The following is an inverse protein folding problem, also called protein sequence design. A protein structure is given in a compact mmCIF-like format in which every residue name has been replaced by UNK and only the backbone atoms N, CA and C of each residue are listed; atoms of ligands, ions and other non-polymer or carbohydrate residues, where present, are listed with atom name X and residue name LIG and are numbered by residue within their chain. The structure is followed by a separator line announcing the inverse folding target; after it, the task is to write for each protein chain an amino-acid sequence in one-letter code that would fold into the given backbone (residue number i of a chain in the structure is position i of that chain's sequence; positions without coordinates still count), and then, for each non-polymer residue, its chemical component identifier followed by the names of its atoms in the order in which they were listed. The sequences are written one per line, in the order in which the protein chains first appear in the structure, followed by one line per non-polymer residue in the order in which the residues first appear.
data_IF_900049510804
#
_entry.id   IF_900049510804
#
_cell.length_a   1.000
_cell.length_b   1.000
_cell.length_c   1.000
_cell.angle_alpha   90.00
_cell.angle_beta   90.00
_cell.angle_gamma   90.00
#
_symmetry.space_group_name_H-M   'P 1'
#
loop_
_entity.id
_entity.type
_entity.pdbx_description
1 polymer ?
#
# COMPACT_ATOMS: atom_id res chain seq x y z
N UNK A 1 23.52 21.24 -14.75
CA UNK A 1 23.33 19.36 -14.15
C UNK A 1 22.60 18.86 -14.37
N UNK A 2 22.75 17.06 -14.80
CA UNK A 2 22.43 16.67 -15.49
C UNK A 2 21.53 15.22 -14.58
N UNK A 3 20.17 16.01 -14.72
CA UNK A 3 18.81 15.37 -13.87
C UNK A 3 18.93 13.78 -13.90
N UNK A 4 18.32 13.51 -13.31
CA UNK A 4 17.80 11.78 -13.04
C UNK A 4 17.47 11.15 -14.20
N UNK A 5 18.08 10.00 -14.51
CA UNK A 5 17.47 9.40 -15.73
C UNK A 5 16.18 8.86 -14.93
N UNK A 6 15.14 8.48 -16.00
CA UNK A 6 13.85 8.17 -16.00
C UNK A 6 14.11 6.64 -16.55
N UNK A 7 14.42 5.53 -16.12
CA UNK A 7 13.68 4.13 -17.19
C UNK A 7 12.71 4.31 -17.30
N UNK A 8 12.21 4.72 -18.92
CA UNK A 8 11.17 3.84 -19.80
C UNK A 8 10.83 2.68 -19.48
N UNK A 9 9.12 2.33 -18.92
CA UNK A 9 8.51 1.26 -19.05
C UNK A 9 7.33 0.91 -19.86
N UNK A 10 6.97 -0.59 -20.26
CA UNK A 10 6.26 -0.56 -21.13
C UNK A 10 5.15 -0.04 -20.52
N UNK A 11 3.96 0.64 -21.56
CA UNK A 11 3.13 1.36 -20.56
C UNK A 11 2.20 1.03 -20.02
N UNK A 12 2.24 1.84 -18.63
CA UNK A 12 1.36 1.50 -17.68
C UNK A 12 1.35 -0.23 -16.73
N UNK A 13 2.38 -0.65 -17.40
CA UNK A 13 2.59 -2.03 -16.73
C UNK A 13 2.62 -2.43 -15.44
N UNK A 14 1.97 -3.03 -14.38
CA UNK A 14 1.62 -3.03 -12.83
C UNK A 14 2.74 -3.84 -12.00
N UNK A 15 3.06 -3.35 -10.96
CA UNK A 15 3.71 -4.30 -9.82
C UNK A 15 3.36 -4.14 -8.47
N UNK A 16 3.09 -4.96 -7.45
CA UNK A 16 2.51 -4.98 -6.34
C UNK A 16 3.93 -5.35 -5.29
N UNK A 17 3.74 -5.15 -4.54
CA UNK A 17 4.49 -5.11 -3.09
C UNK A 17 3.52 -5.30 -2.05
N UNK A 18 3.75 -6.91 -1.29
CA UNK A 18 2.74 -7.08 -0.20
C UNK A 18 3.80 -7.20 1.56
N UNK A 19 3.99 -6.25 2.21
CA UNK A 19 3.96 -6.59 3.29
C UNK A 19 3.27 -7.88 4.42
N UNK A 20 3.89 -8.84 4.79
CA UNK A 20 2.82 -9.69 5.88
C UNK A 20 3.83 -10.03 6.54
N UNK A 21 2.48 -10.26 8.24
CA UNK A 21 3.56 -10.37 9.05
C UNK A 21 3.76 -11.89 9.55
N UNK A 22 4.35 -12.28 9.99
CA UNK A 22 5.49 -13.70 10.27
C UNK A 22 4.61 -14.06 11.89
N UNK A 23 4.40 -15.20 12.18
CA UNK A 23 3.66 -15.63 12.64
C UNK A 23 3.64 -16.54 14.06
N UNK A 24 3.62 -16.70 14.55
CA UNK A 24 3.54 -18.49 15.56
C UNK A 24 1.77 -18.98 15.49
N UNK A 25 2.18 -20.06 14.59
CA UNK A 25 1.22 -20.63 14.42
C UNK A 25 -0.26 -21.19 15.25
N UNK A 26 0.57 -20.75 16.91
CA UNK A 26 -0.60 -21.09 18.59
C UNK A 26 -0.73 -19.56 18.65
N UNK A 27 0.22 -18.97 19.01
CA UNK A 27 0.03 -17.96 19.64
C UNK A 27 -0.53 -16.57 19.00
N UNK A 28 -0.58 -16.78 17.81
CA UNK A 28 -0.21 -15.48 16.69
C UNK A 28 0.49 -14.20 17.03
N UNK A 29 1.24 -14.46 17.62
CA UNK A 29 2.43 -13.41 18.01
C UNK A 29 3.71 -13.48 17.18
N UNK A 30 3.78 -12.00 16.96
CA UNK A 30 5.37 -11.80 15.79
C UNK A 30 6.02 -12.76 16.44
N UNK A 31 6.77 -13.60 14.99
CA UNK A 31 8.15 -13.88 15.47
C UNK A 31 9.22 -13.24 14.47
N UNK A 32 10.54 -13.27 14.75
CA UNK A 32 11.48 -13.04 14.28
C UNK A 32 11.90 -13.95 12.84
N UNK A 33 10.77 -14.05 12.07
CA UNK A 33 11.34 -15.06 11.31
C UNK A 33 12.19 -14.58 9.78
N UNK A 34 11.79 -13.28 9.52
CA UNK A 34 12.80 -13.55 7.83
C UNK A 34 14.26 -13.66 7.73
N UNK A 35 15.01 -13.75 8.81
CA UNK A 35 16.46 -14.36 8.51
C UNK A 35 16.21 -16.02 8.46
N UNK A 36 15.93 -16.83 9.23
CA UNK A 36 15.44 -18.01 9.38
C UNK A 36 14.95 -18.35 7.33
N UNK A 37 13.62 -17.45 7.39
CA UNK A 37 12.87 -18.25 5.93
C UNK A 37 13.58 -17.98 5.12
N UNK A 38 14.46 -16.63 4.83
CA UNK A 38 15.85 -16.36 3.89
C UNK A 38 16.80 -17.42 3.60
N UNK A 39 17.18 -18.28 5.14
CA UNK A 39 18.43 -18.88 5.38
C UNK A 39 17.90 -20.31 4.14
N UNK A 40 16.56 -20.30 4.23
CA UNK A 40 16.05 -22.08 2.93
C UNK A 40 16.34 -21.88 1.58
N UNK A 41 16.95 -20.55 1.48
CA UNK A 41 17.68 -19.61 -0.20
C UNK A 41 16.14 -20.17 -0.40
N UNK A 42 15.40 -19.29 -0.52
CA UNK A 42 14.06 -19.61 -1.58
C UNK A 42 14.91 -18.90 -2.83
N UNK A 43 13.84 -20.09 -3.58
CA UNK A 43 14.61 -20.03 -5.38
C UNK A 43 13.88 -18.56 -5.67
N UNK A 44 13.39 -17.49 -5.49
CA UNK A 44 12.78 -16.67 -5.78
C UNK A 44 13.38 -15.10 -5.63
N UNK A 45 13.86 -13.96 -6.67
CA UNK A 45 13.12 -12.36 -6.30
C UNK A 45 12.14 -11.85 -5.38
N UNK A 46 11.10 -12.59 -5.17
CA UNK A 46 9.61 -12.28 -5.06
C UNK A 46 9.78 -12.41 -2.97
N UNK A 47 10.66 -12.95 -2.78
CA UNK A 47 10.66 -12.96 -0.82
C UNK A 47 11.63 -11.72 -0.69
N UNK A 48 11.77 -11.12 0.19
CA UNK A 48 12.47 -9.94 0.36
C UNK A 48 12.30 -9.39 1.82
N UNK A 49 13.06 -9.22 2.51
CA UNK A 49 13.20 -8.70 3.91
C UNK A 49 13.33 -7.44 3.87
N UNK A 50 12.11 -7.15 4.99
CA UNK A 50 11.63 -5.84 5.57
C UNK A 50 12.11 -4.73 6.38
N UNK A 51 11.88 -3.73 6.92
CA UNK A 51 13.03 -2.99 8.14
C UNK A 51 13.10 -4.02 9.39
N UNK A 52 11.62 -4.72 9.86
CA UNK A 52 11.53 -5.75 10.49
C UNK A 52 11.90 -7.42 10.98
N UNK A 53 12.37 -7.34 11.53
CA UNK A 53 12.29 -9.08 11.36
C UNK A 53 11.26 -9.89 11.05
N UNK A 54 10.45 -9.01 12.24
CA UNK A 54 8.52 -9.96 11.90
C UNK A 54 7.87 -9.41 10.78
N UNK A 55 8.39 -8.63 9.56
CA UNK A 55 8.28 -8.88 8.23
C UNK A 55 8.76 -9.59 7.49
N UNK A 56 8.05 -10.26 6.46
CA UNK A 56 8.35 -10.23 4.96
C UNK A 56 7.66 -9.43 3.97
N UNK A 57 8.36 -9.05 2.94
CA UNK A 57 7.99 -8.69 1.81
C UNK A 57 7.74 -9.58 0.86
N UNK A 58 6.26 -9.49 0.08
CA UNK A 58 6.35 -9.95 -1.50
C UNK A 58 6.48 -9.22 -2.50
N UNK A 59 7.25 -9.43 -3.42
CA UNK A 59 7.16 -8.63 -4.95
C UNK A 59 6.63 -9.21 -5.86
N UNK A 60 5.95 -8.72 -6.93
CA UNK A 60 5.55 -9.13 -7.75
C UNK A 60 6.61 -9.38 -9.18
N UNK A 61 6.63 -9.91 -10.23
CA UNK A 61 7.44 -9.66 -11.43
C UNK A 61 6.41 -8.17 -12.01
N UNK A 62 6.79 -7.48 -13.24
CA UNK A 62 6.20 -6.66 -14.05
C UNK A 62 5.19 -7.64 -14.72
N UNK A 63 4.00 -7.17 -14.19
CA UNK A 63 2.73 -7.76 -15.51
C UNK A 63 2.09 -6.71 -16.11
N UNK A 64 1.71 -7.05 -17.20
CA UNK A 64 1.03 -6.53 -18.52
C UNK A 64 -0.81 -6.06 -18.03
N UNK A 65 -0.76 -6.65 -17.39
CA UNK A 65 -2.73 -6.51 -16.55
C UNK A 65 -3.01 -7.18 -15.47
N UNK A 66 -3.92 -6.96 -15.23
CA UNK A 66 -4.61 -7.21 -13.59
C UNK A 66 -4.49 -8.67 -13.42
N UNK A 67 -4.84 -9.58 -14.35
CA UNK A 67 -4.75 -11.04 -14.31
C UNK A 67 -3.27 -11.18 -14.12
N UNK A 68 -2.42 -11.10 -14.70
CA UNK A 68 -1.45 -11.48 -14.51
C UNK A 68 -0.54 -11.10 -13.43
N UNK A 69 -1.30 -9.73 -12.64
CA UNK A 69 -0.25 -9.63 -11.31
C UNK A 69 -0.94 -10.40 -10.12
N UNK A 70 -2.44 -10.91 -10.38
CA UNK A 70 -3.39 -11.61 -9.62
C UNK A 70 -2.75 -13.22 -9.63
N UNK A 71 -2.67 -14.34 -10.73
CA UNK A 71 -1.97 -15.14 -10.68
C UNK A 71 -0.57 -15.22 -9.93
N UNK A 72 0.10 -13.93 -10.33
CA UNK A 72 1.65 -14.02 -10.06
C UNK A 72 1.75 -13.83 -8.57
N UNK A 73 0.56 -12.96 -7.44
CA UNK A 73 0.93 -12.52 -6.08
C UNK A 73 0.47 -14.12 -5.60
N UNK A 74 -0.74 -14.48 -6.29
CA UNK A 74 -1.04 -16.26 -6.00
C UNK A 74 0.08 -16.84 -5.57
N UNK A 75 0.04 -16.90 -6.94
CA UNK A 75 1.70 -17.83 -6.63
C UNK A 75 2.97 -17.66 -5.41
N UNK A 76 3.37 -16.52 -5.60
CA UNK A 76 3.93 -16.00 -4.94
C UNK A 76 3.71 -16.49 -3.09
N UNK A 77 2.41 -15.78 -2.83
CA UNK A 77 1.89 -16.21 -1.14
C UNK A 77 1.28 -17.46 -0.82
N UNK A 78 1.58 -18.74 -1.95
CA UNK A 78 1.12 -19.75 -2.14
C UNK A 78 2.73 -20.64 -1.63
N UNK A 79 3.53 -19.93 -2.51
CA UNK A 79 5.17 -20.46 -2.30
C UNK A 79 5.41 -20.06 -0.68
N UNK A 80 5.21 -18.65 -0.32
CA UNK A 80 6.07 -18.41 0.79
C UNK A 80 5.23 -18.93 2.12
N UNK A 81 3.96 -19.42 2.35
CA UNK A 81 2.95 -19.92 2.90
C UNK A 81 3.99 -21.07 2.96
N UNK A 82 4.21 -21.98 2.22
CA UNK A 82 4.65 -23.32 2.38
C UNK A 82 6.22 -23.23 2.95
N UNK A 83 6.80 -21.90 2.66
CA UNK A 83 8.24 -21.92 3.39
C UNK A 83 8.14 -21.71 4.72
N UNK A 84 6.78 -20.95 4.81
CA UNK A 84 6.58 -20.65 6.54
C UNK A 84 6.59 -21.68 7.21
N UNK A 85 5.40 -22.58 6.57
CA UNK A 85 4.87 -24.02 7.21
C UNK A 85 6.17 -24.95 7.80
N UNK A 86 7.55 -24.85 6.97
CA UNK A 86 8.50 -25.15 7.07
C UNK A 86 9.21 -24.76 8.20
N UNK A 87 8.91 -23.69 8.57
CA UNK A 87 9.09 -23.31 9.65
C UNK A 87 8.92 -23.09 10.84
N UNK A 88 7.66 -24.01 10.92
CA UNK A 88 6.49 -23.74 12.00
C UNK A 88 5.77 -21.85 12.24
N UNK A 89 5.72 -21.38 11.13
CA UNK A 89 5.50 -19.76 11.04
C UNK A 89 3.83 -20.35 10.23
N UNK A 90 3.30 -19.00 10.31
CA UNK A 90 2.15 -18.57 9.72
C UNK A 90 2.37 -17.08 9.24
N UNK A 91 1.36 -16.97 8.49
CA UNK A 91 1.18 -15.50 7.90
C UNK A 91 -0.17 -14.64 7.86
N UNK A 92 -0.09 -13.48 8.28
CA UNK A 92 -1.40 -13.20 7.62
C UNK A 92 -0.81 -10.96 6.99
N UNK A 93 -1.97 -10.84 6.87
CA UNK A 93 -1.68 -9.18 6.31
C UNK A 93 -2.61 -8.40 6.58
N UNK A 94 -2.72 -7.03 7.22
CA UNK A 94 -2.80 -5.98 7.76
C UNK A 94 -2.03 -5.26 8.26
N UNK A 95 -2.57 -3.44 8.21
CA UNK A 95 -1.92 -2.22 8.01
C UNK A 95 -0.77 -2.80 9.35
N UNK A 96 -1.34 -2.95 10.97
CA UNK A 96 -0.58 -3.23 11.79
C UNK A 96 -0.98 -4.57 12.87
N UNK A 97 -0.09 -4.67 13.48
CA UNK A 97 -0.66 -6.08 14.38
C UNK A 97 -1.22 -5.73 15.65
N UNK A 98 -2.58 -6.41 15.80
CA UNK A 98 -3.59 -5.81 16.18
C UNK A 98 -3.06 -5.88 18.43
N UNK A 99 -2.10 -6.95 18.62
CA UNK A 99 -1.84 -7.27 19.98
C UNK A 99 -0.33 -7.11 20.59
N UNK A 100 0.61 -7.10 19.34
CA UNK A 100 1.67 -6.89 19.66
C UNK A 100 2.21 -5.42 20.17
N UNK A 101 2.80 -6.30 21.73
CA UNK A 101 3.02 -5.08 22.68
C UNK A 101 4.72 -5.02 23.22
N UNK A 102 5.66 -5.04 22.52
CA UNK A 102 7.02 -5.38 22.42
C UNK A 102 7.74 -5.16 21.19
N UNK A 103 8.71 -4.71 21.27
CA UNK A 103 9.48 -4.47 20.46
C UNK A 103 10.12 -5.41 19.15
N UNK A 104 9.65 -5.11 17.62
CA UNK A 104 10.71 -6.10 17.11
C UNK A 104 11.74 -5.71 16.54
N UNK A 105 13.03 -6.47 16.47
CA UNK A 105 14.21 -6.03 16.31
C UNK A 105 14.12 -5.92 14.89
N UNK A 106 15.47 -4.78 13.83
CA UNK A 106 15.65 -4.78 12.79
C UNK A 106 16.32 -5.80 12.24
N UNK A 107 15.85 -5.83 11.23
CA UNK A 107 16.64 -7.01 10.10
C UNK A 107 18.32 -6.43 9.69
N UNK A 108 19.18 -7.26 9.75
CA UNK A 108 20.48 -6.80 10.32
C UNK A 108 21.01 -6.36 8.89
N UNK A 109 20.30 -5.23 8.00
CA UNK A 109 21.08 -4.95 6.94
C UNK A 109 21.63 -3.40 7.13
N UNK A 110 22.44 -3.02 6.53
CA UNK A 110 23.26 -2.18 6.91
C UNK A 110 22.61 -0.47 6.64
N UNK A 111 21.82 -0.42 5.64
CA UNK A 111 20.77 0.76 5.31
C UNK A 111 19.80 0.84 6.40
N UNK A 112 19.43 -0.13 6.96
CA UNK A 112 18.05 -0.72 8.05
C UNK A 112 18.72 -0.36 9.07
N UNK A 113 19.75 -0.57 9.62
CA UNK A 113 20.67 -0.16 10.81
C UNK A 113 21.07 1.34 10.68
N UNK A 114 21.01 2.26 9.69
CA UNK A 114 21.47 3.39 9.41
C UNK A 114 20.20 3.97 9.62
N UNK A 115 19.10 3.74 9.08
CA UNK A 115 17.88 4.09 9.29
C UNK A 115 17.01 4.36 10.97
N UNK A 116 17.17 3.10 11.43
CA UNK A 116 17.17 2.77 12.53
C UNK A 116 17.55 3.78 14.08
N UNK A 117 19.31 3.90 13.65
CA UNK A 117 19.90 5.08 14.19
C UNK A 117 19.41 6.22 13.78
N UNK A 118 19.11 6.69 12.82
CA UNK A 118 18.83 8.31 12.44
C UNK A 118 17.40 8.54 12.98
N UNK A 119 16.30 7.25 13.38
CA UNK A 119 15.00 7.48 13.74
C UNK A 119 14.98 7.45 15.18
N UNK A 120 15.79 6.69 15.53
CA UNK A 120 15.64 6.81 17.44
C UNK A 120 14.92 5.53 17.66
N UNK A 121 14.13 6.54 18.82
CA UNK A 121 12.91 5.02 19.52
C UNK A 121 11.87 4.76 18.48
N UNK A 122 11.34 5.65 17.85
CA UNK A 122 10.17 5.50 16.68
C UNK A 122 10.50 4.44 15.86
N UNK A 123 11.70 3.89 15.56
CA UNK A 123 11.59 2.87 14.41
C UNK A 123 12.04 1.47 15.89
N UNK A 124 12.21 1.66 17.04
CA UNK A 124 11.74 0.70 17.66
C UNK A 124 10.58 0.12 17.92
N UNK A 125 9.43 1.13 17.96
CA UNK A 125 8.02 1.11 17.97
C UNK A 125 7.07 0.20 16.54
N UNK A 126 8.13 1.17 15.50
CA UNK A 126 7.73 0.79 13.89
C UNK A 126 7.40 -0.80 13.84
N UNK A 127 5.96 -1.09 13.73
CA UNK A 127 5.70 -2.65 13.26
C UNK A 127 4.10 -2.46 12.26
N UNK A 128 4.75 -2.15 11.45
CA UNK A 128 3.74 -1.39 10.34
C UNK A 128 3.87 -2.22 9.16
N UNK A 129 2.62 -2.56 7.87
CA UNK A 129 2.92 -3.60 7.01
C UNK A 129 1.78 -3.18 5.62
N UNK A 130 2.53 -2.60 4.50
CA UNK A 130 1.68 -1.64 3.41
C UNK A 130 1.51 -2.67 2.33
N UNK A 131 0.98 -2.32 1.97
CA UNK A 131 0.40 -2.19 0.10
C UNK A 131 1.08 -1.64 -0.73
N UNK A 132 1.70 -2.14 -1.80
CA UNK A 132 2.21 -0.79 -2.66
C UNK A 132 1.98 -1.41 -3.92
N UNK A 133 1.51 -0.47 -4.99
CA UNK A 133 1.31 -1.04 -6.23
C UNK A 133 1.84 0.12 -7.08
N UNK A 134 2.95 -0.07 -8.27
CA UNK A 134 3.92 -0.14 -8.88
C UNK A 134 2.68 -0.32 -10.25
N UNK A 135 3.00 1.35 -10.86
CA UNK A 135 2.36 1.61 -12.70
C UNK A 135 3.20 2.02 -13.04
N UNK A 136 3.46 1.60 -14.40
CA UNK A 136 4.77 2.04 -15.58
C UNK A 136 4.68 3.41 -16.01
N UNK A 137 5.53 4.05 -15.97
CA UNK A 137 5.35 5.50 -16.74
C UNK A 137 5.97 5.48 -18.00
N UNK A 138 5.85 5.92 -19.24
CA UNK A 138 6.26 6.28 -20.11
C UNK A 138 7.74 7.02 -20.20
N UNK A 139 7.37 8.06 -19.25
CA UNK A 139 8.62 8.89 -18.59
C UNK A 139 8.33 9.46 -17.16
N UNK A 140 9.60 10.30 -16.90
CA UNK A 140 9.88 11.12 -16.08
C UNK A 140 8.47 12.03 -15.44
N UNK A 141 8.04 12.54 -16.87
CA UNK A 141 7.46 13.83 -16.94
C UNK A 141 6.04 13.28 -16.61
N UNK A 142 5.34 12.44 -17.32
CA UNK A 142 4.29 11.51 -17.46
C UNK A 142 4.09 10.94 -15.45
N UNK A 143 5.32 10.57 -15.16
CA UNK A 143 5.01 10.33 -13.39
C UNK A 143 4.89 11.16 -12.87
N UNK A 144 5.39 12.13 -12.76
CA UNK A 144 5.10 13.56 -12.47
C UNK A 144 4.00 14.41 -12.28
N UNK A 145 3.49 14.31 -13.87
CA UNK A 145 1.97 14.79 -13.99
C UNK A 145 0.85 14.14 -13.40
N UNK A 146 0.63 12.52 -13.38
CA UNK A 146 0.11 11.48 -12.66
C UNK A 146 0.17 11.86 -11.19
N UNK A 147 1.42 12.07 -10.74
CA UNK A 147 1.69 12.03 -9.51
C UNK A 147 0.89 13.62 -8.58
N UNK A 148 0.87 14.65 -8.93
CA UNK A 148 0.40 15.84 -9.33
C UNK A 148 -1.20 15.61 -9.29
N UNK A 149 -1.67 14.67 -10.67
CA UNK A 149 -3.33 14.38 -10.78
C UNK A 149 -3.57 13.42 -9.61
N UNK A 150 -2.79 12.56 -8.83
CA UNK A 150 -3.38 11.56 -8.09
C UNK A 150 -3.18 11.72 -6.96
N UNK A 151 -2.32 12.79 -6.21
CA UNK A 151 -2.24 13.44 -5.02
C UNK A 151 -3.73 13.33 -4.36
N UNK A 152 -4.58 13.95 -4.54
CA UNK A 152 -5.80 14.17 -4.11
C UNK A 152 -6.59 13.05 -3.41
N UNK A 153 -6.30 11.85 -4.68
CA UNK A 153 -6.76 10.76 -4.16
C UNK A 153 -6.40 10.01 -2.86
N UNK A 154 -5.34 10.04 -2.65
CA UNK A 154 -4.41 9.80 -1.84
C UNK A 154 -5.61 9.48 -0.36
N UNK A 155 -6.58 10.15 0.27
CA UNK A 155 -7.29 10.15 1.45
C UNK A 155 -8.52 8.78 0.96
N UNK A 156 -8.93 8.83 -0.23
CA UNK A 156 -9.46 7.72 -1.00
C UNK A 156 -8.91 6.36 -0.82
N UNK A 157 -7.38 6.01 -0.99
CA UNK A 157 -6.52 4.84 -1.28
C UNK A 157 -6.68 4.32 0.10
N UNK A 158 -6.31 5.58 0.93
CA UNK A 158 -6.40 5.04 2.66
C UNK A 158 -7.56 4.95 2.85
N UNK A 159 -8.32 5.27 2.60
CA UNK A 159 -9.72 5.00 3.40
C UNK A 159 -10.74 3.58 2.95
N UNK A 160 -10.38 2.81 1.73
CA UNK A 160 -10.62 2.30 1.32
C UNK A 160 -9.66 0.74 1.41
N UNK A 161 -8.30 0.80 1.81
CA UNK A 161 -7.29 0.14 2.32
C UNK A 161 -7.26 -0.03 3.91
N UNK A 162 -8.37 1.06 4.71
CA UNK A 162 -7.91 0.91 5.84
C UNK A 162 -8.36 -0.68 6.60
N UNK A 163 -6.63 -0.69 7.33
CA UNK A 163 -6.51 -2.18 7.60
C UNK A 163 -6.19 -2.21 9.19
N UNK A 164 -6.17 -1.43 9.88
CA UNK A 164 -4.97 -1.33 10.92
C UNK A 164 -5.92 -0.24 11.95
N UNK A 165 -6.94 -0.85 12.85
CA UNK A 165 -7.43 -0.21 13.84
C UNK A 165 -6.99 -0.57 15.06
N UNK A 166 -6.05 -1.59 15.14
CA UNK A 166 -5.54 -1.49 16.49
C UNK A 166 -4.31 -1.73 16.88
N UNK A 167 -3.62 -1.29 18.04
CA UNK A 167 -2.29 -0.92 17.97
C UNK A 167 -1.75 -0.97 19.51
N UNK A 168 -0.72 -1.92 20.09
CA UNK A 168 -0.42 -2.31 21.04
C UNK A 168 -1.67 -2.36 21.89
N UNK A 169 -2.05 -3.51 21.52
CA UNK A 169 -3.18 -4.53 22.76
C UNK A 169 -4.52 -3.41 22.60
N UNK A 170 -4.84 -2.14 21.70
CA UNK A 170 -5.81 -1.08 22.38
C UNK A 170 -6.30 -0.79 21.06
N UNK A 171 -7.72 -0.52 20.71
CA UNK A 171 -8.59 -0.06 19.76
C UNK A 171 -8.18 1.52 19.73
N UNK A 172 -7.29 2.17 18.64
CA UNK A 172 -6.51 3.01 18.17
C UNK A 172 -7.50 4.19 18.12
N UNK A 173 -9.05 3.99 18.11
CA UNK A 173 -10.16 4.82 17.11
C UNK A 173 -9.73 5.17 15.62
N UNK A 174 -9.03 4.89 15.36
CA UNK A 174 -8.45 5.29 13.44
C UNK A 174 -8.96 4.03 12.93
N UNK A 175 -9.17 4.15 11.58
CA UNK A 175 -9.58 3.00 10.84
C UNK A 175 -8.07 2.29 9.75
N UNK A 176 -7.19 3.35 9.70
CA UNK A 176 -5.76 3.05 9.57
C UNK A 176 -4.90 3.93 10.48
N UNK A 177 -4.25 3.36 11.61
CA UNK A 177 -3.24 3.89 12.33
C UNK A 177 -2.25 4.08 11.89
N UNK A 178 -1.89 2.89 10.72
CA UNK A 178 -0.37 2.79 10.69
C UNK A 178 -0.07 3.95 9.75
N UNK A 179 -0.31 4.67 8.56
CA UNK A 179 -0.62 5.83 8.49
C UNK A 179 -0.61 7.23 9.74
N UNK A 180 -1.09 7.26 10.31
CA UNK A 180 -1.19 8.21 11.61
C UNK A 180 -0.10 8.01 11.88
N UNK A 181 1.00 6.69 12.82
CA UNK A 181 2.15 6.24 12.71
C UNK A 181 3.13 6.61 12.24
N UNK A 182 3.16 6.10 11.17
CA UNK A 182 3.87 6.77 9.95
C UNK A 182 4.57 8.20 9.74
N UNK A 183 2.95 9.40 10.16
CA UNK A 183 3.29 10.46 10.04
C UNK A 183 4.54 11.41 11.28
N UNK A 184 4.83 10.28 12.13
CA UNK A 184 6.02 10.92 12.94
C UNK A 184 7.17 11.13 11.89
N UNK A 185 7.64 10.34 10.94
CA UNK A 185 9.01 9.93 10.11
C UNK A 185 8.86 11.43 9.54
N UNK A 186 10.18 11.65 9.28
CA UNK A 186 10.31 12.97 8.42
C UNK A 186 10.25 12.84 6.84
N UNK A 187 10.72 11.25 6.77
CA UNK A 187 10.75 10.71 5.36
C UNK A 187 8.94 10.46 4.89
N UNK A 188 8.06 10.27 5.88
CA UNK A 188 7.03 9.96 5.42
C UNK A 188 6.09 11.16 5.21
N UNK A 189 5.00 10.97 4.31
CA UNK A 189 3.94 12.10 3.82
C UNK A 189 3.50 11.96 2.70
N UNK A 190 2.32 12.90 2.28
CA UNK A 190 1.76 13.37 1.07
C UNK A 190 3.52 14.21 0.62
N UNK A 191 3.70 13.79 -0.81
CA UNK A 191 4.33 14.22 -1.38
C UNK A 191 4.69 16.05 -2.16
N UNK A 192 5.30 16.53 -2.25
CA UNK A 192 5.15 18.09 -2.72
C UNK A 192 4.71 17.90 -3.77
N UNK A 193 4.28 18.93 -4.74
CA UNK A 193 4.03 19.13 -5.74
C UNK A 193 5.12 19.68 -6.90
N UNK A 194 5.30 18.85 -7.86
CA UNK A 194 6.05 19.47 -8.65
C UNK A 194 5.66 19.83 -10.05
N UNK A 195 6.34 20.99 -11.04
CA UNK A 195 5.80 21.15 -12.33
C UNK A 195 6.21 20.14 -13.11
N UNK A 196 7.39 19.95 -13.47
CA UNK A 196 8.11 18.52 -14.27
C UNK A 196 9.09 17.91 -13.93
N UNK A 197 9.63 17.40 -14.43
CA UNK A 197 10.63 15.87 -13.92
C UNK A 197 11.94 16.51 -13.30
N UNK A 198 12.35 18.00 -14.19
CA UNK A 198 13.56 18.32 -13.62
C UNK A 198 13.10 19.18 -12.79
N UNK A 199 12.26 19.69 -11.82
CA UNK A 199 11.78 20.11 -11.20
C UNK A 199 12.01 19.32 -9.67
N UNK A 200 11.51 17.74 -9.91
CA UNK A 200 11.95 16.83 -8.90
C UNK A 200 13.00 16.25 -9.05
N UNK A 201 13.78 16.64 -9.33
CA UNK A 201 15.06 16.15 -10.33
C UNK A 201 16.00 16.84 -9.42
N UNK A 202 15.94 18.60 -9.90
CA UNK A 202 16.52 19.49 -8.69
C UNK A 202 16.24 18.85 -7.17
N UNK A 203 15.61 19.03 -7.19
CA UNK A 203 15.00 18.82 -5.66
C UNK A 203 15.44 17.72 -4.89
N UNK A 204 15.46 16.69 -5.53
CA UNK A 204 16.25 15.10 -4.94
C UNK A 204 17.97 15.77 -4.94
N UNK A 205 18.49 16.08 -6.15
CA UNK A 205 19.87 16.71 -6.19
C UNK A 205 19.83 17.57 -4.92
N UNK A 206 19.43 18.31 -4.49
CA UNK A 206 19.51 19.75 -3.77
C UNK A 206 19.48 18.91 -2.30
N UNK A 207 18.72 17.82 -1.86
CA UNK A 207 17.94 17.00 -0.49
C UNK A 207 19.58 16.03 -0.65
N UNK A 208 19.54 15.80 -1.98
CA UNK A 208 20.70 14.75 -1.33
C UNK A 208 22.62 15.20 -1.05
N UNK A 209 22.79 16.33 -1.33
CA UNK A 209 23.65 17.39 -1.23
C UNK A 209 23.54 17.91 0.24
N UNK A 210 22.25 18.29 0.67
CA UNK A 210 21.71 18.14 2.04
C UNK A 210 21.70 17.63 3.13
N UNK A 211 22.17 15.88 2.87
CA UNK A 211 22.33 15.26 3.42
C UNK A 211 20.96 14.64 3.79
N UNK A 212 19.86 15.13 3.05
CA UNK A 212 18.56 15.00 3.69
C UNK A 212 17.69 13.45 2.97
N UNK A 213 18.25 12.33 1.64
CA UNK A 213 18.36 11.23 1.18
C UNK A 213 19.66 11.13 0.60
N UNK A 214 19.93 10.09 0.56
CA UNK A 214 21.34 9.08 0.29
C UNK A 214 20.97 8.25 -1.49
N UNK A 215 19.58 8.03 -1.70
CA UNK A 215 19.01 7.30 -2.90
C UNK A 215 17.12 8.02 -3.01
N UNK A 216 16.86 7.79 -3.95
CA UNK A 216 15.32 7.38 -3.96
C UNK A 216 14.15 6.79 -3.16
N UNK A 217 15.11 5.74 -2.57
CA UNK A 217 14.66 4.36 -2.05
C UNK A 217 14.53 5.19 -0.27
N UNK A 218 14.77 6.10 0.27
CA UNK A 218 15.18 6.82 0.99
C UNK A 218 13.75 7.72 1.48
N UNK A 219 13.28 8.46 0.31
CA UNK A 219 12.17 9.11 0.68
C UNK A 219 10.82 7.73 0.68
N UNK A 220 10.10 8.44 1.71
CA UNK A 220 9.18 7.51 2.13
C UNK A 220 7.76 7.61 1.96
N UNK A 221 7.17 8.67 0.72
CA UNK A 221 6.21 9.09 0.39
C UNK A 221 5.26 8.43 -0.02
N UNK A 222 3.81 9.21 0.31
CA UNK A 222 2.96 8.07 0.26
C UNK A 222 2.57 7.63 -1.38
N UNK A 223 2.87 8.71 -1.92
CA UNK A 223 3.12 8.68 -3.39
C UNK A 223 4.74 9.32 -3.95
N UNK A 224 5.29 8.03 -5.15
CA UNK A 224 6.99 8.67 -5.08
C UNK A 224 6.71 8.39 -6.55
N UNK A 225 7.82 8.70 -7.61
CA UNK A 225 8.35 8.28 -8.71
C UNK A 225 9.69 7.46 -8.61
N UNK A 226 9.37 6.31 -8.93
CA UNK A 226 11.17 5.08 -9.32
C UNK A 226 11.83 5.02 -10.51
N UNK A 227 12.53 6.23 -10.18
CA UNK A 227 13.27 6.47 -12.05
C UNK A 227 13.83 4.76 -12.57
N UNK A 228 14.38 4.09 -11.36
CA UNK A 228 15.26 2.90 -11.46
C UNK A 228 14.29 1.84 -12.15
N UNK A 229 13.13 1.67 -11.85
CA UNK A 229 12.03 1.13 -12.05
C UNK A 229 11.37 1.89 -13.37
N UNK A 230 11.34 2.88 -13.59
CA UNK A 230 10.30 3.63 -14.67
C UNK A 230 8.88 3.25 -13.90
N UNK A 231 8.65 3.82 -12.46
CA UNK A 231 7.43 3.51 -12.18
C UNK A 231 6.94 4.86 -11.21
N UNK A 232 5.79 5.03 -11.12
CA UNK A 232 4.91 6.11 -10.22
C UNK A 232 4.42 5.10 -9.02
N UNK A 233 4.68 5.02 -7.83
CA UNK A 233 5.08 4.04 -6.50
C UNK A 233 3.72 4.22 -5.90
N UNK A 234 2.54 4.30 -5.49
CA UNK A 234 1.46 4.04 -4.48
C UNK A 234 1.85 3.76 -3.40
N UNK A 235 2.12 4.24 -1.95
CA UNK A 235 2.35 3.26 -1.01
C UNK A 235 1.71 3.73 0.27
N UNK A 236 0.24 4.70 -0.18
CA UNK A 236 0.13 5.06 1.09
C UNK A 236 -1.08 4.35 1.70
N UNK A 237 -1.37 2.84 1.31
CA UNK A 237 -2.42 1.77 1.49
C UNK A 237 -1.84 0.75 2.99
N UNK A 238 -2.75 -0.01 3.65
CA UNK A 238 -2.45 -0.58 4.43
C UNK A 238 -2.56 -2.56 3.33
N UNK A 239 -1.50 -3.04 4.34
CA UNK A 239 -1.83 -4.47 3.25
C UNK A 239 -3.07 -5.01 4.21
N UNK A 240 -3.88 -5.63 2.84
CA UNK A 240 -4.80 -6.21 2.80
C UNK A 240 -5.02 -7.21 3.37
N UNK A 241 -5.91 -8.29 3.96
CA UNK A 241 -5.81 -9.32 4.37
C UNK A 241 -6.09 -10.64 3.29
N UNK A 242 -6.80 -10.01 2.43
CA UNK A 242 -7.01 -10.89 0.84
C UNK A 242 -5.96 -10.78 0.11
N UNK A 243 -6.26 -11.33 -1.10
CA UNK A 243 -5.04 -11.29 -2.43
C UNK A 243 -6.30 -10.37 -3.02
N UNK A 244 -7.84 -10.82 -2.61
CA UNK A 244 -8.80 -10.40 -3.84
C UNK A 244 -9.10 -8.79 -3.69
N UNK A 245 -8.49 -8.34 -2.33
CA UNK A 245 -8.93 -7.43 -2.01
C UNK A 245 -7.94 -6.09 -2.62
N UNK A 246 -6.40 -6.99 -2.54
CA UNK A 246 -5.07 -6.49 -3.00
C UNK A 246 -5.38 -6.03 -4.41
N UNK A 247 -5.80 -6.79 -5.13
CA UNK A 247 -6.01 -7.24 -6.81
C UNK A 247 -7.08 -5.57 -7.12
N UNK A 248 -8.03 -5.96 -6.37
CA UNK A 248 -9.17 -4.62 -5.86
C UNK A 248 -8.85 -3.30 -6.14
N UNK A 249 -7.50 -3.04 -4.77
CA UNK A 249 -7.07 -1.98 -5.62
C UNK A 249 -6.60 -1.64 -6.22
N UNK A 250 -5.17 -2.49 -6.99
CA UNK A 250 -4.52 -2.26 -7.85
C UNK A 250 -5.72 -2.19 -9.29
N UNK A 251 -6.49 -2.91 -9.61
CA UNK A 251 -7.30 -2.77 -10.80
C UNK A 251 -7.89 -0.94 -10.51
N UNK A 252 -8.12 -0.32 -8.90
CA UNK A 252 -8.45 0.79 -8.93
C UNK A 252 -7.70 1.69 -9.26
N UNK A 253 -6.32 1.82 -8.93
CA UNK A 253 -4.99 2.64 -8.87
C UNK A 253 -5.04 2.40 -10.36
N UNK A 254 -5.17 1.06 -10.98
CA UNK A 254 -4.67 1.19 -12.40
C UNK A 254 -5.53 2.07 -13.85
N UNK A 255 -6.58 1.82 -13.54
CA UNK A 255 -8.02 2.55 -13.69
C UNK A 255 -7.95 3.80 -13.77
N UNK A 256 -7.40 4.57 -12.64
CA UNK A 256 -7.37 6.07 -12.29
C UNK A 256 -6.41 6.75 -12.61
N UNK A 257 -5.17 5.58 -12.93
CA UNK A 257 -4.22 6.25 -13.59
C UNK A 257 -4.14 6.63 -15.01
N UNK A 258 -4.84 5.65 -15.62
CA UNK A 258 -5.10 5.82 -17.39
C UNK A 258 -6.29 7.07 -17.10
N UNK A 259 -7.25 6.47 -16.37
CA UNK A 259 -8.44 7.49 -16.69
C UNK A 259 -7.41 9.62 -16.64
N UNK A 260 -6.80 9.06 -15.60
CA UNK A 260 -6.07 10.58 -15.58
C UNK A 260 -4.81 10.98 -16.77
N UNK A 261 -4.13 10.10 -17.31
CA UNK A 261 -3.41 10.11 -17.57
C UNK A 261 -4.25 10.87 -19.53
N UNK A 262 -5.02 10.07 -19.93
CA UNK A 262 -5.82 10.12 -21.23
C UNK A 262 -6.69 11.44 -20.82
N UNK A 263 -6.81 12.23 -19.60
CA UNK A 263 -7.63 13.13 -19.26
C UNK A 263 -6.75 14.61 -19.57
N UNK A 264 -6.88 15.33 -20.24
CA UNK A 264 -6.21 16.84 -20.71
C UNK A 264 -6.48 17.35 -19.03
N UNK A 265 -5.39 18.41 -19.01
CA UNK A 265 -5.36 19.43 -18.04
C UNK A 265 -6.14 20.19 -18.41
N UNK A 266 -7.29 21.32 -17.32
CA UNK A 266 -8.20 21.97 -17.16
C UNK A 266 -9.24 21.43 -17.54
N UNK A 267 -9.59 19.96 -17.97
CA UNK A 267 -10.96 19.75 -18.04
C UNK A 267 -11.43 19.66 -16.73
N UNK A 268 -12.69 20.20 -16.67
CA UNK A 268 -13.77 20.16 -15.63
C UNK A 268 -14.53 19.31 -16.06
N UNK A 269 -13.92 17.88 -14.84
CA UNK A 269 -15.17 17.32 -14.94
C UNK A 269 -15.65 17.17 -13.80
N UNK A 270 -17.17 17.45 -13.28
CA UNK A 270 -17.23 17.81 -11.50
C UNK A 270 -17.64 16.63 -10.55
N UNK A 271 -16.44 15.59 -10.88
CA UNK A 271 -16.28 14.88 -10.44
C UNK A 271 -14.52 14.39 -9.97
N UNK A 272 -13.64 15.17 -10.78
CA UNK A 272 -12.01 15.30 -10.57
C UNK A 272 -11.55 15.91 -9.63
N UNK A 273 -11.15 14.97 -8.32
CA UNK A 273 -10.81 16.10 -7.56
C UNK A 273 -9.52 16.67 -7.96
N UNK A 274 -9.55 18.17 -7.21
CA UNK A 274 -8.74 18.66 -7.45
C UNK A 274 -7.60 18.97 -6.28
N UNK A 275 -6.28 19.64 -6.84
CA UNK A 275 -5.37 19.68 -5.66
C UNK A 275 -6.15 20.64 -4.54
N UNK A 276 -5.63 20.76 -3.56
CA UNK A 276 -6.02 21.92 -2.63
C UNK A 276 -4.83 22.26 -1.98
N UNK A 277 -5.37 23.22 -0.95
CA UNK A 277 -3.75 23.74 0.47
C UNK A 277 -4.00 23.07 0.68
N UNK A 278 -2.12 22.53 1.35
CA UNK A 278 -1.66 21.62 1.62
C UNK A 278 -2.21 21.32 3.53
N UNK A 279 -2.67 22.16 3.81
CA UNK A 279 -3.59 21.85 5.18
C UNK A 279 -4.56 21.72 4.78
N UNK A 280 -5.54 21.18 3.85
CA UNK A 280 -6.76 20.63 3.57
C UNK A 280 -6.59 18.84 3.46
N UNK A 281 -5.71 19.39 2.33
CA UNK A 281 -5.00 17.70 2.13
C UNK A 281 -4.65 17.02 3.15
N UNK A 282 -3.55 17.76 4.21
CA UNK A 282 -3.71 17.14 5.48
C UNK A 282 -4.38 16.72 6.45
N UNK A 283 -5.39 17.58 6.26
CA UNK A 283 -6.67 17.55 7.15
C UNK A 283 -7.73 15.84 6.47
N UNK A 284 -7.78 16.16 4.87
CA UNK A 284 -8.39 14.94 4.23
C UNK A 284 -7.70 13.73 4.67
N UNK A 285 -6.06 14.02 4.47
CA UNK A 285 -5.60 12.21 5.15
C UNK A 285 -5.79 11.87 6.57
N UNK A 286 -5.70 12.96 7.19
CA UNK A 286 -6.45 12.65 8.97
C UNK A 286 -7.89 12.07 9.23
N UNK A 287 -8.72 12.79 8.11
CA UNK A 287 -10.21 12.22 8.21
C UNK A 287 -10.35 10.65 7.47
N UNK A 288 -9.65 10.70 6.55
CA UNK A 288 -9.53 9.20 5.79
C UNK A 288 -9.16 7.93 7.25
N UNK A 289 -7.54 8.75 7.45
CA UNK A 289 -6.87 8.00 8.77
C UNK A 289 -8.22 7.42 9.76
N UNK A 290 -8.92 8.22 10.26
CA UNK A 290 -9.59 8.44 11.79
C UNK A 290 -10.92 7.54 11.30
N UNK A 291 -11.68 7.85 10.26
CA UNK A 291 -12.79 7.46 9.96
C UNK A 291 -13.28 6.26 8.99
N UNK A 292 -12.06 6.09 8.00
CA UNK A 292 -12.11 5.28 6.81
C UNK A 292 -13.31 5.92 5.70
N UNK A 293 -14.08 4.83 5.66
CA UNK A 293 -15.08 5.84 4.37
C UNK A 293 -16.06 6.13 5.03
N UNK A 294 -16.44 6.19 5.86
CA UNK A 294 -17.41 7.05 6.97
C UNK A 294 -16.97 8.87 6.90
N UNK A 295 -15.77 9.03 6.35
CA UNK A 295 -15.44 10.73 6.11
C UNK A 295 -16.15 11.03 5.67
N UNK A 296 -16.04 12.67 5.93
CA UNK A 296 -16.25 13.69 5.06
C UNK A 296 -15.50 13.92 4.29
N UNK A 297 -14.86 13.97 2.96
CA UNK A 297 -13.77 14.60 2.11
C UNK A 297 -14.17 16.10 2.06
N UNK A 298 -13.05 17.11 2.17
CA UNK A 298 -13.21 18.64 1.60
C UNK A 298 -13.34 18.38 0.19
N UNK A 299 -13.58 19.01 -0.56
CA UNK A 299 -13.48 19.21 -2.02
C UNK A 299 -13.21 20.47 -2.38
N UNK A 300 -13.09 21.69 -2.09
CA UNK A 300 -12.91 22.55 -2.41
C UNK A 300 -12.10 23.69 -1.59
N UNK A 301 -12.06 24.59 -2.10
CA UNK A 301 -11.05 25.99 -1.23
C UNK A 301 -11.97 26.64 0.06
N UNK A 302 -13.17 26.96 -0.23
CA UNK A 302 -14.39 27.35 0.56
C UNK A 302 -14.90 25.93 1.67
N UNK A 303 -14.34 24.87 1.60
CA UNK A 303 -14.40 23.84 3.10
C UNK A 303 -15.57 23.03 2.77
N UNK A 304 -16.30 22.92 1.70
CA UNK A 304 -17.18 22.29 1.48
C UNK A 304 -17.15 20.50 1.46
N UNK A 305 -17.57 19.89 1.73
CA UNK A 305 -17.18 18.44 2.02
C UNK A 305 -18.69 17.31 1.75
N UNK A 306 -18.23 16.70 1.39
CA UNK A 306 -18.99 15.22 0.77
C UNK A 306 -18.49 14.21 1.03
N UNK A 307 -19.94 12.95 1.51
CA UNK A 307 -19.12 11.73 1.89
C UNK A 307 -18.44 10.96 1.25
N UNK A 308 -17.56 10.58 1.77
CA UNK A 308 -16.18 9.60 0.79
C UNK A 308 -16.85 8.71 -0.13
N UNK A 309 -18.33 7.66 0.76
CA UNK A 309 -18.31 6.64 0.06
C UNK A 309 -19.09 7.34 -1.42
N UNK A 310 -19.45 8.66 -1.42
CA UNK A 310 -20.55 9.23 -2.22
C UNK A 310 -19.52 9.68 -3.55
N UNK A 311 -18.07 10.27 -3.06
CA UNK A 311 -17.09 10.30 -4.38
C UNK A 311 -16.69 9.39 -4.78
N UNK A 312 -16.39 8.26 -3.72
CA UNK A 312 -15.84 6.82 -4.61
C UNK A 312 -16.92 6.41 -5.70
N UNK A 313 -18.21 6.35 -5.64
CA UNK A 313 -19.18 6.44 -6.09
C UNK A 313 -19.08 6.84 -7.51
N UNK A 314 -18.81 8.25 -7.47
CA UNK A 314 -18.55 8.82 -8.93
C UNK A 314 -17.31 8.68 -9.67
N UNK A 315 -16.19 8.37 -8.80
CA UNK A 315 -14.61 7.67 -9.35
C UNK A 315 -15.58 6.85 -10.18
N UNK A 316 -15.77 5.70 -9.44
CA UNK A 316 -15.74 4.52 -10.56
C UNK A 316 -16.53 4.49 -11.62
N UNK A 317 -17.80 5.67 -11.36
CA UNK A 317 -18.59 5.66 -13.05
C UNK A 317 -18.11 6.56 -13.69
N UNK A 318 -16.92 7.36 -13.56
CA UNK A 318 -16.41 7.80 -14.30
C UNK A 318 -14.83 7.12 -14.95
N UNK A 319 -14.35 6.45 -14.31
CA UNK A 319 -13.53 5.43 -14.39
C UNK A 319 -13.78 4.29 -15.27
N UNK A 320 -15.18 3.96 -14.86
CA UNK A 320 -16.10 2.82 -15.82
C UNK A 320 -15.29 1.98 -17.06
N UNK A 321 -15.18 3.29 -18.23
CA UNK A 321 -15.45 2.74 -19.47
C UNK A 321 -13.45 2.61 -19.51
N UNK A 322 -12.99 3.14 -18.85
CA UNK A 322 -11.45 2.95 -18.97
C UNK A 322 -10.96 1.75 -18.46
N UNK A 323 -11.95 0.96 -17.17
CA UNK A 323 -11.92 0.01 -16.54
C UNK A 323 -12.35 -1.32 -17.70
N UNK A 324 -13.29 -1.07 -18.07
CA UNK A 324 -13.83 -1.95 -19.83
C UNK A 324 -12.83 -1.97 -20.06
N UNK A 325 -12.32 -0.97 -20.89
CA UNK A 325 -11.07 -1.29 -21.85
C UNK A 325 -9.72 -2.01 -21.25
N UNK A 326 -9.72 -2.23 -20.30
CA UNK A 326 -8.91 -3.08 -19.40
C UNK A 326 -9.51 -4.32 -18.77
N UNK A 327 -10.93 -4.59 -18.77
CA UNK A 327 -11.09 -5.80 -18.31
C UNK A 327 -11.12 -5.86 -16.77
N UNK A 328 -10.98 -4.74 -16.43
CA UNK A 328 -10.95 -4.61 -15.22
C UNK A 328 -11.78 -4.29 -14.45
N UNK A 329 -13.34 -4.06 -14.98
CA UNK A 329 -14.87 -3.93 -14.23
C UNK A 329 -15.35 -5.03 -13.39
N UNK A 330 -15.17 -6.14 -13.03
CA UNK A 330 -15.29 -7.01 -12.23
C UNK A 330 -14.73 -6.86 -10.76
N UNK A 331 -13.17 -6.05 -10.88
CA UNK A 331 -12.92 -6.15 -9.44
C UNK A 331 -13.51 -4.13 -9.46
N UNK A 332 -13.83 -3.45 -10.16
CA UNK A 332 -14.51 -2.37 -9.69
C UNK A 332 -15.68 -2.85 -9.17
N UNK A 333 -16.12 -3.54 -9.45
CA UNK A 333 -17.70 -3.80 -9.28
C UNK A 333 -17.44 -4.60 -7.69
N UNK A 334 -16.80 -5.41 -7.36
CA UNK A 334 -16.04 -5.53 -5.76
C UNK A 334 -15.82 -4.59 -4.99
N UNK A 335 -15.48 -3.56 -5.49
CA UNK A 335 -14.81 -2.39 -4.50
C UNK A 335 -15.99 -1.39 -4.24
N UNK A 336 -17.29 -1.54 -5.40
CA UNK A 336 -18.77 -0.84 -5.51
C UNK A 336 -19.21 -1.58 -4.31
N UNK A 337 -19.48 -3.01 -4.40
CA UNK A 337 -19.83 -3.91 -2.73
C UNK A 337 -19.25 -3.91 -1.77
N UNK A 338 -18.00 -3.21 -1.86
CA UNK A 338 -17.06 -2.78 -0.27
C UNK A 338 -17.13 -1.76 -0.23
N UNK A 339 -18.42 -1.11 -0.97
CA UNK A 339 -18.48 0.20 -0.20
C UNK A 339 -19.48 0.27 0.95
N UNK A 340 -20.72 -0.81 0.18
CA UNK A 340 -21.86 -0.88 1.26
C UNK A 340 -21.45 -1.71 2.83
N UNK A 341 -20.33 -3.14 2.26
CA UNK A 341 -20.00 -3.68 3.54
C UNK A 341 -19.02 -3.37 4.42
N UNK A 342 -18.06 -2.86 4.02
CA UNK A 342 -16.84 -2.10 4.56
C UNK A 342 -15.61 -2.77 4.52
N UNK A 343 -14.84 -1.44 4.95
CA UNK A 343 -13.06 -2.69 4.73
C UNK A 343 -12.98 -3.02 5.84
N UNK A 344 -11.70 -3.45 5.77
CA UNK A 344 -11.02 -4.69 6.76
C UNK A 344 -11.49 -4.31 8.03
N UNK A 345 -10.68 -2.64 8.34
CA UNK A 345 -11.13 -2.40 10.03
C UNK A 345 -12.44 -2.57 10.86
N UNK A 346 -13.69 -2.56 10.04
CA UNK A 346 -14.45 -2.65 10.04
C UNK A 346 -14.72 -3.98 10.69
N UNK A 347 -14.43 -5.21 9.54
CA UNK A 347 -14.52 -6.54 10.48
C UNK A 347 -13.29 -6.82 11.56
N UNK A 348 -12.57 -6.27 11.46
CA UNK A 348 -11.74 -6.23 12.55
C UNK A 348 -12.34 -6.24 14.03
N UNK A 349 -13.24 -4.58 13.77
CA UNK A 349 -13.67 -4.03 15.17
C UNK A 349 -14.89 -5.21 15.15
N UNK A 350 -15.60 -5.43 14.61
CA UNK A 350 -17.02 -6.40 14.27
C UNK A 350 -16.24 -8.01 15.61
N UNK A 351 -15.53 -8.09 14.65
CA UNK A 351 -14.58 -9.48 15.74
C UNK A 351 -14.17 -9.18 17.25
N UNK A 352 -13.28 -7.85 16.98
CA UNK A 352 -13.33 -7.83 18.58
C UNK A 352 -14.58 -7.39 19.48
N UNK A 353 -15.73 -6.58 19.19
CA UNK A 353 -16.63 -6.55 19.57
C UNK A 353 -17.70 -7.57 20.24
N UNK A 354 -17.26 -9.39 19.26
CA UNK A 354 -18.13 -10.13 19.69
C UNK A 354 -17.47 -11.18 20.65
N UNK A 355 -15.88 -11.16 20.56
CA UNK A 355 -15.32 -12.14 20.94
C UNK A 355 -14.70 -11.32 22.55
N UNK A 356 -14.25 -10.19 22.14
CA UNK A 356 -13.79 -8.97 23.66
C UNK A 356 -12.06 -9.73 23.07
N UNK A 357 -11.10 -10.46 22.29
CA UNK A 357 -10.15 -10.93 22.06
C UNK A 357 -9.24 -10.49 20.58
N UNK A 358 -8.38 -10.10 20.71
CA UNK A 358 -7.32 -9.53 19.43
C UNK A 358 -6.68 -10.44 19.27
N UNK A 359 -6.96 -11.39 19.81
CA UNK A 359 -6.34 -12.55 19.26
C UNK A 359 -6.89 -13.45 18.31
N UNK A 360 -8.71 -13.32 18.50
CA UNK A 360 -9.15 -13.52 17.83
C UNK A 360 -9.70 -12.79 16.36
N UNK A 361 -8.77 -11.69 16.70
CA UNK A 361 -8.98 -10.44 15.20
C UNK A 361 -7.94 -10.90 14.43
N UNK A 362 -6.77 -11.14 15.22
CA UNK A 362 -5.66 -11.79 14.11
C UNK A 362 -5.66 -13.51 13.77
N UNK A 363 -6.28 -14.06 14.42
CA UNK A 363 -7.07 -15.30 13.74
C UNK A 363 -8.00 -15.43 12.68
N UNK A 364 -9.02 -14.12 13.12
CA UNK A 364 -10.05 -14.04 11.77
C UNK A 364 -9.01 -13.76 10.12
N UNK A 365 -7.82 -12.85 10.27
CA UNK A 365 -6.72 -12.29 9.05
C UNK A 365 -6.17 -13.57 8.64
N UNK A 366 -5.64 -14.37 9.75
CA UNK A 366 -4.86 -15.34 9.09
C UNK A 366 -5.78 -16.28 8.25
N UNK A 367 -7.40 -16.65 8.89
CA UNK A 367 -8.10 -17.29 8.00
C UNK A 367 -8.92 -17.11 6.97
N UNK A 368 -8.66 -15.67 6.69
CA UNK A 368 -9.15 -14.55 5.51
C UNK A 368 -8.08 -15.24 4.50
N UNK A 369 -6.68 -15.05 4.87
CA UNK A 369 -5.86 -15.45 3.77
C UNK A 369 -5.59 -16.97 3.50
N UNK A 370 -5.95 -17.61 4.19
CA UNK A 370 -5.83 -19.00 4.04
C UNK A 370 -6.64 -19.71 3.40
N UNK A 371 -8.19 -19.10 3.69
CA UNK A 371 -8.94 -19.51 2.87
C UNK A 371 -9.21 -19.52 1.20
N UNK A 372 -8.47 -18.07 0.80
CA UNK A 372 -8.01 -17.84 -0.09
C UNK A 372 -6.89 -18.67 -1.46
N UNK A 373 -6.22 -18.87 -0.66
CA UNK A 373 -5.24 -19.42 -0.95
C UNK A 373 -5.41 -21.39 -1.21
N UNK A 374 -6.24 -21.57 -0.60
CA UNK A 374 -6.58 -23.14 -0.68
C UNK A 374 -7.82 -23.42 -1.41
N UNK A 375 -8.64 -22.69 -2.31
CA UNK A 375 -9.38 -22.39 -2.89
C UNK A 375 -9.09 -22.79 -4.04
N UNK A 376 -7.79 -22.37 -4.41
CA UNK A 376 -6.79 -22.05 -5.93
C UNK A 376 -5.87 -23.64 -6.21
N UNK A 377 -6.05 -24.33 -6.67
CA UNK A 377 -5.26 -25.40 -6.72
C UNK A 377 -4.89 -25.21 -8.26
N UNK A 378 -5.34 -24.11 -9.08
CA UNK A 378 -4.72 -23.66 -10.36
C UNK A 378 -3.24 -23.05 -10.18
N UNK A 379 -3.33 -22.55 -9.39
CA UNK A 379 -1.90 -21.55 -9.28
C UNK A 379 -0.69 -22.45 -9.19
N UNK A 380 -0.34 -23.42 -8.51
CA UNK A 380 0.82 -24.19 -7.86
C UNK A 380 1.44 -24.77 -9.72
N UNK A 381 1.11 -24.40 -11.05
CA UNK A 381 1.22 -24.83 -12.08
C UNK A 381 2.48 -23.76 -12.49
N UNK A 382 2.22 -22.52 -11.94
CA UNK A 382 3.02 -21.20 -12.31
C UNK A 382 4.28 -20.70 -11.42
N UNK A 383 4.45 -21.80 -10.20
CA UNK A 383 5.79 -21.77 -9.41
C UNK A 383 7.01 -22.03 -10.68
N UNK A 384 8.04 -21.44 -10.62
CA UNK A 384 9.16 -21.26 -11.57
C UNK A 384 9.83 -22.78 -11.14
N UNK A 385 10.19 -23.88 -11.83
CA UNK A 385 10.91 -24.88 -11.49
C UNK A 385 11.87 -24.27 -11.02
#
# INVERSE_FOLDING_TARGET
MTGIEFKSSPEFSLGMEIELQLLNPHTLELVDGILPLLAQKPEIPCIQPEFKQASVEISSQVCRNIHELEANILANLCYLKAKCQNLGMNICAAGTHAFCNHFTPVTPIPRYLAQHTASGYIADIMTTFALQIHVGMPSGDVAVDIMGKLKPYLPILLALSASSPFWWGHDTGFASYRRCFLSSFRTYGSPPSFPTWQDFSDFFITAQHAGMFEIIRDIHWDLRPQPNLGTLEIRIMDAQPTVKESIMLAAFVHSLVLYLHNYPQGTQTGFLLSPLPSWMEKENIFRASRWGLDANYIEDQEGNSRPMRSIVKDILDAIGMTADTLGERPYLHLLEQRLDTGASYIRQRRVFESTGSLKAVVASLVKELAEELTISPYYLAYIPK
#
